data_IF_360043493834
#
_entry.id   IF_360043493834
#
_cell.length_a   1.000
_cell.length_b   1.000
_cell.length_c   1.000
_cell.angle_alpha   90.00
_cell.angle_beta   90.00
_cell.angle_gamma   90.00
#
_symmetry.space_group_name_H-M   'P 1'
#
loop_
_entity.id
_entity.type
_entity.pdbx_description
1 polymer ?
#
# COMPACT_ATOMS: atom_id res chain seq x y z
N UNK A 1 30.99 -2.96 -3.44
CA UNK A 1 30.44 -2.20 -2.81
C UNK A 1 28.82 -3.05 -2.81
N UNK A 2 28.33 -3.52 -2.41
CA UNK A 2 27.02 -4.38 -2.59
C UNK A 2 25.79 -3.21 -2.20
N UNK A 3 25.57 -2.93 -3.43
CA UNK A 3 24.56 -1.19 -3.87
C UNK A 3 23.08 -2.59 -3.62
N UNK A 4 22.76 -3.30 -2.73
CA UNK A 4 21.51 -3.77 -2.63
C UNK A 4 20.51 -3.09 -1.65
N UNK A 5 21.28 -1.99 -1.13
CA UNK A 5 20.89 -1.16 0.48
C UNK A 5 19.76 -0.28 0.35
N UNK A 6 19.97 0.13 -0.85
CA UNK A 6 19.15 1.93 -0.84
C UNK A 6 17.84 1.44 -1.31
N UNK A 7 17.45 0.65 -2.63
CA UNK A 7 16.16 0.31 -3.36
C UNK A 7 15.53 -0.47 -1.94
N UNK A 8 15.87 -1.08 -1.27
CA UNK A 8 15.69 -2.03 0.04
C UNK A 8 14.32 -0.69 1.10
N UNK A 9 14.91 0.49 0.78
CA UNK A 9 14.39 0.99 1.96
C UNK A 9 13.65 1.98 2.29
N UNK A 10 12.93 2.17 0.32
CA UNK A 10 11.68 3.20 0.35
C UNK A 10 10.22 1.79 0.24
N UNK A 11 10.47 0.37 -0.30
CA UNK A 11 9.62 -0.23 -0.63
C UNK A 11 8.59 -0.41 0.36
N UNK A 12 9.00 -0.19 2.41
CA UNK A 12 8.50 -0.70 3.27
C UNK A 12 7.11 0.19 3.62
N UNK A 13 7.19 1.72 3.17
CA UNK A 13 5.97 2.26 3.74
C UNK A 13 4.82 2.19 2.61
N UNK A 14 4.77 1.22 1.60
CA UNK A 14 3.76 0.98 0.72
C UNK A 14 2.71 -0.11 1.03
N UNK A 15 2.89 -0.93 2.13
CA UNK A 15 2.24 -2.01 2.34
C UNK A 15 1.45 -1.90 3.93
N UNK A 16 1.91 -0.68 4.91
CA UNK A 16 2.02 -0.68 6.11
C UNK A 16 0.56 0.47 6.48
N UNK A 17 -0.06 0.85 5.40
CA UNK A 17 -1.40 1.66 5.56
C UNK A 17 -2.34 0.28 6.36
N UNK A 18 -2.55 0.25 7.09
CA UNK A 18 -3.64 -0.96 7.92
C UNK A 18 -5.17 -0.18 7.21
N UNK A 19 -5.54 -1.35 6.16
CA UNK A 19 -6.99 -1.09 6.01
C UNK A 19 -7.86 -0.88 7.05
N UNK A 20 -7.80 -0.58 7.89
CA UNK A 20 -8.71 -0.91 9.41
C UNK A 20 -9.21 0.38 9.75
N UNK A 21 -10.60 0.64 8.71
CA UNK A 21 -11.30 1.72 8.92
C UNK A 21 -11.89 0.99 10.37
N UNK A 22 -12.09 1.30 11.68
CA UNK A 22 -12.37 1.36 12.30
C UNK A 22 -14.11 0.52 12.07
N UNK A 23 -14.26 -1.06 12.43
CA UNK A 23 -15.18 -1.46 12.04
C UNK A 23 -16.79 -1.20 12.66
N UNK A 24 -17.87 -0.56 11.81
CA UNK A 24 -18.81 -0.09 12.23
C UNK A 24 -19.36 -0.62 13.48
N UNK A 25 -19.66 0.31 14.08
CA UNK A 25 -20.37 0.25 15.21
C UNK A 25 -21.66 -1.10 15.40
N UNK A 26 -21.66 -2.19 15.76
CA UNK A 26 -22.69 -3.11 15.54
C UNK A 26 -23.86 -2.55 15.91
N UNK A 27 -25.08 -2.31 15.48
CA UNK A 27 -26.36 -1.65 15.95
C UNK A 27 -26.95 -3.20 17.08
N UNK A 28 -27.19 -2.27 18.31
CA UNK A 28 -27.94 -2.79 20.02
C UNK A 28 -29.13 -3.58 19.15
N UNK A 29 -29.54 -3.72 18.35
CA UNK A 29 -30.60 -4.41 18.16
C UNK A 29 -30.71 -6.23 17.99
N UNK A 30 -30.98 -6.56 18.90
CA UNK A 30 -31.04 -8.06 18.81
C UNK A 30 -30.57 -9.06 17.59
N UNK A 31 -29.56 -9.76 17.45
CA UNK A 31 -29.39 -10.40 16.15
C UNK A 31 -30.29 -11.31 15.54
N UNK A 32 -31.19 -11.33 14.75
CA UNK A 32 -32.15 -12.17 14.98
C UNK A 32 -31.74 -13.33 13.66
N UNK A 33 -31.90 -14.42 14.02
CA UNK A 33 -30.77 -15.55 13.83
C UNK A 33 -30.98 -15.82 11.88
N UNK A 34 -30.18 -16.04 11.44
CA UNK A 34 -29.73 -16.31 9.99
C UNK A 34 -31.09 -16.82 9.32
N UNK A 35 -31.76 -16.42 8.25
CA UNK A 35 -32.82 -16.86 7.69
C UNK A 35 -32.37 -17.90 7.08
N UNK A 36 -33.21 -19.34 6.63
CA UNK A 36 -33.11 -20.22 5.66
C UNK A 36 -32.96 -19.73 4.33
N UNK A 37 -31.88 -20.74 3.56
CA UNK A 37 -31.75 -20.47 2.60
C UNK A 37 -32.93 -20.11 1.43
N UNK A 38 -34.11 -20.36 1.73
CA UNK A 38 -35.85 -20.41 0.86
C UNK A 38 -36.53 -19.16 1.55
N UNK A 39 -36.06 -18.60 2.68
CA UNK A 39 -36.58 -17.24 3.01
C UNK A 39 -35.60 -16.25 2.26
N UNK A 40 -34.53 -16.43 2.42
CA UNK A 40 -33.66 -15.30 1.69
C UNK A 40 -33.61 -15.34 0.33
N UNK A 41 -33.62 -16.30 -0.93
CA UNK A 41 -34.24 -16.20 -2.37
C UNK A 41 -35.11 -15.32 -2.42
N UNK A 42 -36.16 -15.67 -1.56
CA UNK A 42 -37.77 -15.10 -1.76
C UNK A 42 -37.63 -13.63 -1.66
N UNK A 43 -36.82 -13.11 -0.45
CA UNK A 43 -36.30 -12.25 -0.49
C UNK A 43 -35.87 -11.26 -1.34
N UNK A 44 -34.64 -11.82 -2.11
CA UNK A 44 -34.14 -11.18 -2.99
C UNK A 44 -34.54 -11.05 -4.16
N UNK A 45 -35.49 -11.95 -4.55
CA UNK A 45 -36.60 -11.41 -5.73
C UNK A 45 -37.88 -10.28 -5.33
N UNK A 46 -38.10 -10.24 -4.08
CA UNK A 46 -38.57 -9.19 -3.49
C UNK A 46 -37.67 -7.59 -3.75
N UNK A 47 -35.95 -7.57 -3.18
CA UNK A 47 -35.41 -6.56 -3.43
C UNK A 47 -34.98 -6.34 -4.49
N UNK A 48 -35.12 -6.80 -5.91
CA UNK A 48 -35.13 -6.86 -7.29
C UNK A 48 -36.42 -6.40 -7.85
N UNK A 49 -37.32 -6.78 -7.23
CA UNK A 49 -38.85 -6.26 -7.70
C UNK A 49 -39.00 -4.58 -6.72
N UNK A 50 -38.49 -4.16 -6.11
CA UNK A 50 -38.13 -3.24 -5.33
C UNK A 50 -37.46 -2.37 -6.13
N UNK A 51 -36.39 -2.80 -7.06
CA UNK A 51 -35.87 -1.55 -7.54
C UNK A 51 -34.59 -1.07 -6.55
N UNK A 52 -34.09 -2.50 -5.66
CA UNK A 52 -33.43 -1.78 -4.32
C UNK A 52 -32.19 -1.39 -4.66
N UNK A 53 -31.27 -1.71 -5.47
CA UNK A 53 -29.75 -1.22 -6.38
C UNK A 53 -29.85 -0.13 -6.42
N UNK A 54 -30.83 0.37 -6.87
CA UNK A 54 -31.07 1.90 -7.98
C UNK A 54 -31.48 3.16 -6.40
N UNK A 55 -31.91 2.78 -5.73
CA UNK A 55 -31.47 3.72 -4.27
C UNK A 55 -30.24 2.99 -3.45
N UNK A 56 -29.97 1.90 -2.97
CA UNK A 56 -28.66 1.91 -2.65
C UNK A 56 -27.62 2.76 -2.91
N UNK A 57 -27.26 2.57 -4.65
CA UNK A 57 -26.33 2.75 -5.24
C UNK A 57 -26.26 5.11 -4.96
N UNK A 58 -27.77 5.31 -4.75
CA UNK A 58 -28.08 7.04 -5.01
C UNK A 58 -27.74 7.03 -2.97
N UNK A 59 -27.88 6.26 -2.44
CA UNK A 59 -27.38 6.56 -0.84
C UNK A 59 -26.17 6.38 -0.23
N UNK A 60 -25.35 5.55 -1.32
CA UNK A 60 -23.59 5.21 -1.21
C UNK A 60 -23.32 6.71 -1.74
N UNK A 61 -23.79 7.16 -2.74
CA UNK A 61 -23.04 8.22 -3.29
C UNK A 61 -23.39 9.76 -1.83
N UNK A 62 -23.79 9.60 -0.83
CA UNK A 62 -24.00 10.66 -0.07
C UNK A 62 -24.28 9.96 1.41
N UNK A 63 -23.93 9.10 1.66
CA UNK A 63 -23.79 8.54 3.00
C UNK A 63 -23.58 9.76 3.85
N UNK A 64 -23.97 10.44 5.05
CA UNK A 64 -23.69 10.85 5.63
C UNK A 64 -22.82 10.70 7.01
N UNK A 65 -21.76 11.47 7.58
CA UNK A 65 -21.29 10.74 8.40
C UNK A 65 -20.09 9.86 8.08
N UNK A 66 -18.72 9.47 7.23
CA UNK A 66 -18.59 8.93 6.80
C UNK A 66 -17.52 9.86 6.01
N UNK A 67 -16.18 9.34 6.67
CA UNK A 67 -14.91 9.82 5.65
C UNK A 67 -14.56 9.93 4.20
N UNK A 68 -13.82 11.29 4.12
CA UNK A 68 -13.79 11.46 2.06
C UNK A 68 -13.26 10.11 1.62
N UNK A 69 -12.24 9.56 2.36
CA UNK A 69 -11.75 8.10 1.97
C UNK A 69 -12.96 6.80 1.55
N UNK A 70 -13.48 6.95 2.87
CA UNK A 70 -15.02 5.91 3.28
C UNK A 70 -16.06 6.28 1.87
N UNK A 71 -16.54 7.72 1.36
CA UNK A 71 -17.21 8.40 0.78
C UNK A 71 -16.64 8.09 -0.99
N UNK A 72 -15.29 8.09 -1.30
CA UNK A 72 -14.60 7.75 -2.60
C UNK A 72 -15.02 6.37 -2.97
N UNK A 73 -14.03 5.55 -1.78
CA UNK A 73 -15.03 3.97 -2.02
C UNK A 73 -16.14 3.60 -1.97
N UNK A 74 -17.63 4.38 -1.48
CA UNK A 74 -18.62 4.24 -1.52
C UNK A 74 -19.35 4.70 -2.95
N UNK A 75 -18.71 5.85 -3.56
CA UNK A 75 -18.53 6.19 -4.42
C UNK A 75 -18.49 5.05 -6.49
N UNK A 76 -17.26 4.20 -5.75
CA UNK A 76 -16.68 3.63 -6.61
C UNK A 76 -18.13 2.34 -6.72
N UNK A 77 -18.02 1.79 -5.19
CA UNK A 77 -18.71 1.05 -5.08
C UNK A 77 -20.02 0.94 -6.26
N UNK A 78 -20.88 2.27 -5.72
CA UNK A 78 -22.11 3.03 -6.46
C UNK A 78 -22.10 2.38 -8.05
N UNK A 79 -20.74 2.63 -8.39
CA UNK A 79 -20.93 2.64 -10.27
C UNK A 79 -20.46 1.06 -10.44
N UNK A 80 -19.78 0.10 -9.46
CA UNK A 80 -18.88 -0.84 -10.07
C UNK A 80 -19.36 -2.39 -9.86
N UNK A 81 -20.40 -2.12 -8.84
CA UNK A 81 -20.39 -3.41 -7.70
C UNK A 81 -21.73 -3.82 -8.68
N UNK A 82 -22.32 -5.62 -8.81
CA UNK A 82 -23.26 -5.89 -9.48
C UNK A 82 -24.34 -5.64 -8.67
N UNK A 83 -25.32 -5.52 -9.67
CA UNK A 83 -26.80 -5.38 -8.53
C UNK A 83 -27.14 -6.36 -8.13
N UNK A 84 -26.70 -8.17 -8.66
CA UNK A 84 -26.80 -8.83 -7.64
C UNK A 84 -25.90 -9.09 -5.80
N UNK A 85 -24.74 -8.45 -5.91
CA UNK A 85 -23.62 -7.97 -4.91
C UNK A 85 -24.90 -7.38 -3.74
N UNK A 86 -25.26 -6.15 -4.50
CA UNK A 86 -26.45 -5.65 -3.43
C UNK A 86 -27.57 -6.15 -3.29
N UNK A 87 -27.83 -6.76 -3.94
CA UNK A 87 -29.08 -7.49 -3.05
C UNK A 87 -28.71 -8.56 -1.97
N UNK A 88 -27.72 -9.67 -2.51
CA UNK A 88 -27.23 -10.41 -2.04
C UNK A 88 -26.28 -10.06 -0.71
N UNK A 89 -26.35 -8.74 0.10
CA UNK A 89 -25.24 -8.19 0.78
C UNK A 89 -26.65 -7.79 1.65
N UNK A 90 -27.61 -7.09 1.56
CA UNK A 90 -29.09 -6.74 1.70
C UNK A 90 -30.09 -7.74 2.12
N UNK A 91 -30.43 -8.83 1.36
CA UNK A 91 -31.33 -9.72 1.28
C UNK A 91 -31.45 -10.46 2.64
N UNK A 92 -30.34 -10.76 3.51
CA UNK A 92 -30.51 -11.08 5.27
C UNK A 92 -30.82 -10.00 6.35
N UNK A 93 -30.66 -8.62 5.86
CA UNK A 93 -31.33 -7.96 6.52
C UNK A 93 -32.61 -7.74 6.49
N UNK A 94 -33.06 -7.65 4.95
CA UNK A 94 -34.91 -7.96 5.02
C UNK A 94 -35.22 -9.28 5.20
N UNK A 95 -34.74 -9.87 5.03
CA UNK A 95 -35.42 -11.64 5.66
C UNK A 95 -35.79 -12.03 6.95
N UNK A 96 -34.76 -11.07 7.88
CA UNK A 96 -34.92 -11.40 9.34
C UNK A 96 -36.29 -10.77 9.87
N UNK A 97 -37.22 -9.99 8.92
CA UNK A 97 -38.34 -9.52 9.16
C UNK A 97 -39.38 -9.66 8.37
N UNK A 98 -39.36 -10.98 7.46
CA UNK A 98 -40.04 -11.44 6.20
C UNK A 98 -40.31 -12.99 6.66
N UNK A 99 -41.66 -13.53 6.05
CA UNK A 99 -41.48 -14.75 6.05
C UNK A 99 -41.33 -14.84 4.10
N UNK A 100 -40.94 -16.41 4.37
CA UNK A 100 -40.66 -17.00 2.64
C UNK A 100 -42.40 -16.55 1.75
N UNK A 101 -43.25 -16.87 2.34
CA UNK A 101 -44.97 -16.30 2.28
C UNK A 101 -44.69 -15.20 1.38
N UNK A 102 -44.88 -14.19 3.11
CA UNK A 102 -44.86 -12.50 2.73
C UNK A 102 -43.53 -11.94 1.44
N UNK A 103 -42.57 -12.20 1.87
CA UNK A 103 -41.65 -11.95 0.13
C UNK A 103 -42.06 -12.66 -1.18
N UNK A 104 -42.37 -13.59 -1.62
CA UNK A 104 -42.78 -13.92 -2.58
C UNK A 104 -44.47 -13.35 -3.20
N UNK A 105 -45.59 -12.63 -1.83
CA UNK A 105 -46.60 -11.86 -2.55
C UNK A 105 -45.87 -10.56 -2.88
N UNK A 106 -45.31 -10.05 -1.69
CA UNK A 106 -45.20 -8.57 -2.25
C UNK A 106 -43.93 -8.76 -3.86
N UNK A 107 -43.04 -9.27 -3.82
CA UNK A 107 -42.01 -9.50 -5.14
C UNK A 107 -43.36 -9.60 -5.98
N UNK A 108 -44.51 -10.16 -6.17
CA UNK A 108 -45.46 -10.17 -7.27
C UNK A 108 -46.09 -9.41 -7.60
N UNK A 109 -46.31 -8.65 -6.54
CA UNK A 109 -47.33 -7.03 -6.55
C UNK A 109 -46.36 -6.08 -7.18
N UNK A 110 -45.02 -5.97 -6.80
CA UNK A 110 -43.96 -4.76 -7.03
C UNK A 110 -43.97 -5.26 -8.38
N UNK A 111 -43.88 -6.33 -8.77
CA UNK A 111 -44.30 -6.55 -10.53
C UNK A 111 -45.16 -6.24 -11.40
N UNK A 112 -45.91 -6.21 -10.16
CA UNK A 112 -47.67 -5.56 -11.28
C UNK A 112 -46.79 -4.16 -12.17
N UNK A 113 -47.84 -3.60 -12.79
CA UNK A 113 -47.99 -2.29 -13.48
C UNK A 113 -48.17 -1.67 -12.17
N UNK A 114 -48.71 -1.54 -11.09
CA UNK A 114 -49.74 -0.73 -10.04
C UNK A 114 -48.36 -0.47 -9.57
N UNK A 115 -47.45 -1.93 -9.36
CA UNK A 115 -46.54 -1.80 -8.39
C UNK A 115 -45.58 -1.46 -8.74
N UNK A 116 -44.76 -1.36 -9.72
CA UNK A 116 -43.73 -0.95 -10.54
C UNK A 116 -44.32 0.75 -10.55
N UNK A 117 -45.26 0.92 -10.95
CA UNK A 117 -45.50 2.86 -10.74
C UNK A 117 -45.02 3.34 -9.28
N UNK A 118 -45.17 2.18 -8.55
CA UNK A 118 -45.36 2.48 -6.68
C UNK A 118 -43.59 2.72 -6.63
N UNK A 119 -42.94 1.49 -7.00
CA UNK A 119 -41.92 1.73 -7.02
C UNK A 119 -40.93 3.00 -7.88
N UNK A 120 -41.23 2.95 -8.61
CA UNK A 120 -41.02 4.19 -9.73
C UNK A 120 -41.14 6.06 -8.73
N UNK A 121 -42.21 5.96 -8.19
CA UNK A 121 -42.73 6.91 -7.16
C UNK A 121 -41.53 7.29 -5.84
N UNK A 122 -41.60 5.83 -5.10
CA UNK A 122 -40.77 5.93 -4.41
C UNK A 122 -39.24 6.47 -4.75
N UNK A 123 -38.43 6.05 -5.42
CA UNK A 123 -37.65 5.90 -6.39
C UNK A 123 -36.82 7.53 -6.40
N UNK A 124 -38.00 8.02 -7.10
CA UNK A 124 -38.19 9.48 -7.45
C UNK A 124 -38.51 10.45 -6.33
N UNK A 125 -38.84 9.68 -5.35
CA UNK A 125 -39.16 11.11 -3.70
C UNK A 125 -38.31 10.55 -3.53
N UNK A 126 -36.92 9.65 -3.35
CA UNK A 126 -36.11 9.07 -2.81
C UNK A 126 -34.86 9.84 -3.10
N UNK A 127 -34.88 11.14 -4.51
CA UNK A 127 -34.00 11.53 -5.16
C UNK A 127 -33.04 10.67 -6.39
N UNK A 128 -33.45 9.24 -6.23
CA UNK A 128 -32.68 8.19 -6.41
C UNK A 128 -33.21 8.27 -8.32
N UNK A 129 -33.96 8.43 -8.98
CA UNK A 129 -34.59 8.55 -10.54
C UNK A 129 -35.25 9.57 -10.50
N UNK A 130 -35.25 10.28 -12.14
CA UNK A 130 -35.40 11.56 -12.64
C UNK A 130 -37.72 11.09 -12.45
N UNK A 131 -38.51 11.65 -12.61
CA UNK A 131 -39.95 11.04 -12.88
C UNK A 131 -41.24 11.87 -11.62
N UNK A 132 -42.19 11.53 -11.92
CA UNK A 132 -43.32 11.56 -11.39
C UNK A 132 -43.11 11.32 -9.87
N UNK A 133 -43.15 11.96 -8.76
CA UNK A 133 -43.35 11.22 -7.21
C UNK A 133 -44.55 11.45 -6.80
N UNK A 134 -45.73 11.76 -7.37
CA UNK A 134 -47.10 11.34 -6.82
C UNK A 134 -47.76 11.08 -8.07
N UNK A 135 -47.73 9.68 -8.77
CA UNK A 135 -48.00 9.47 -9.86
C UNK A 135 -49.85 9.58 -9.79
N UNK A 136 -50.95 9.98 -10.21
CA UNK A 136 -52.08 9.60 -9.57
C UNK A 136 -52.39 8.12 -9.87
N UNK A 137 -52.98 7.70 -9.30
CA UNK A 137 -53.92 6.28 -8.95
C UNK A 137 -55.12 6.32 -8.87
N UNK A 138 -55.82 5.40 -10.09
CA UNK A 138 -56.98 4.68 -9.98
C UNK A 138 -57.78 4.36 -8.56
N UNK A 139 -58.73 4.11 -8.22
CA UNK A 139 -59.25 3.48 -6.77
C UNK A 139 -59.11 1.90 -7.17
N UNK A 140 -59.20 1.43 -8.51
CA UNK A 140 -58.75 0.08 -8.04
C UNK A 140 -57.22 0.24 -7.80
N UNK A 141 -56.45 0.56 -8.07
CA UNK A 141 -55.00 0.55 -7.71
C UNK A 141 -55.22 0.98 -6.47
N UNK A 142 -55.64 1.85 -5.86
CA UNK A 142 -55.52 2.53 -4.75
C UNK A 142 -56.31 1.28 -3.36
N UNK A 143 -56.65 0.50 -3.92
CA UNK A 143 -57.69 -0.53 -3.34
C UNK A 143 -56.55 -1.72 -3.24
N UNK A 144 -55.78 -1.83 -3.86
CA UNK A 144 -55.00 -2.85 -4.33
C UNK A 144 -53.96 -2.61 -3.47
N UNK A 145 -52.98 -1.28 -3.47
CA UNK A 145 -51.89 -0.61 -2.74
C UNK A 145 -52.36 -1.02 -1.09
N UNK A 146 -53.67 -0.62 -0.73
CA UNK A 146 -54.13 -0.66 0.96
C UNK A 146 -54.29 -2.51 1.09
N UNK A 147 -54.39 -3.30 0.30
CA UNK A 147 -54.71 -4.90 0.38
C UNK A 147 -52.73 -4.90 0.71
N UNK A 148 -52.11 -4.86 -0.11
CA UNK A 148 -50.51 -5.13 0.01
C UNK A 148 -49.88 -4.61 1.62
N UNK A 149 -50.35 -3.28 1.44
CA UNK A 149 -50.07 -2.57 3.10
C UNK A 149 -50.38 -3.32 4.09
N UNK A 150 -51.16 -3.68 3.84
CA UNK A 150 -52.00 -4.80 4.87
C UNK A 150 -51.52 -6.20 5.30
N UNK A 151 -50.63 -6.49 4.39
CA UNK A 151 -49.69 -7.79 4.65
C UNK A 151 -49.05 -7.53 5.84
N UNK A 152 -49.01 -9.08 6.36
CA UNK A 152 -47.73 -8.96 7.65
C UNK A 152 -47.11 -8.54 7.36
N UNK A 153 -45.89 -8.63 6.31
CA UNK A 153 -44.83 -8.62 5.89
C UNK A 153 -44.60 -7.18 5.68
N UNK A 154 -45.42 -6.46 4.86
CA UNK A 154 -45.46 -5.32 4.92
C UNK A 154 -45.14 -4.21 6.00
N UNK A 155 -46.10 -4.58 7.05
CA UNK A 155 -46.00 -4.00 8.46
C UNK A 155 -45.47 -4.42 8.94
N UNK A 156 -44.67 -5.60 9.03
CA UNK A 156 -43.39 -5.08 9.63
C UNK A 156 -42.44 -5.11 9.43
N UNK A 157 -42.38 -4.77 7.95
CA UNK A 157 -40.97 -3.48 7.63
C UNK A 157 -41.18 -2.34 7.98
N UNK A 158 -42.51 -1.63 7.23
CA UNK A 158 -42.77 -0.71 8.11
C UNK A 158 -42.23 0.36 9.49
N UNK A 159 -43.05 -1.20 10.78
CA UNK A 159 -42.90 -1.14 11.81
C UNK A 159 -41.21 -1.01 13.06
N UNK A 160 -40.55 -1.27 11.78
CA UNK A 160 -39.09 -2.10 11.99
C UNK A 160 -37.94 -1.13 11.28
N UNK A 161 -38.92 -0.13 10.43
CA UNK A 161 -38.05 0.86 9.38
C UNK A 161 -37.06 1.57 9.93
N UNK A 162 -36.45 2.10 10.99
CA UNK A 162 -35.51 2.51 11.69
C UNK A 162 -34.06 1.00 12.16
N UNK A 163 -34.84 0.45 12.89
CA UNK A 163 -34.22 -0.45 12.81
C UNK A 163 -33.17 -1.54 11.96
N UNK A 164 -33.90 -1.51 10.35
CA UNK A 164 -34.19 -1.85 9.19
C UNK A 164 -32.88 -0.74 8.66
N UNK A 165 -33.15 0.16 8.50
CA UNK A 165 -32.15 1.58 8.27
C UNK A 165 -30.76 1.47 9.04
N UNK A 166 -30.69 1.58 10.17
CA UNK A 166 -29.22 1.09 10.76
C UNK A 166 -28.88 -0.29 10.54
N UNK A 167 -29.47 -1.22 10.05
CA UNK A 167 -29.24 -2.51 10.07
C UNK A 167 -28.35 -2.54 8.80
N UNK A 168 -29.29 -1.89 7.14
CA UNK A 168 -28.43 -1.82 5.97
C UNK A 168 -27.40 -0.98 6.21
N UNK A 169 -27.21 0.35 6.81
CA UNK A 169 -26.36 1.03 6.98
C UNK A 169 -25.13 0.69 7.40
N UNK A 170 -25.12 -0.22 8.57
CA UNK A 170 -23.70 -1.50 8.84
C UNK A 170 -23.35 -2.40 7.77
N UNK A 171 -24.50 -2.61 6.98
CA UNK A 171 -24.03 -3.87 6.07
C UNK A 171 -23.25 -3.40 5.21
N UNK A 172 -24.13 -2.05 4.42
CA UNK A 172 -22.94 -1.52 3.37
C UNK A 172 -21.63 -1.09 3.60
N UNK A 173 -21.52 -0.97 5.06
CA UNK A 173 -19.95 0.02 5.94
C UNK A 173 -19.17 -0.99 5.86
N UNK A 174 -19.83 -2.22 6.13
CA UNK A 174 -19.13 -3.70 6.85
C UNK A 174 -18.68 -4.06 5.23
N UNK A 175 -19.76 -4.21 4.41
CA UNK A 175 -19.36 -4.68 3.21
C UNK A 175 -17.98 -3.64 2.29
N UNK A 176 -17.98 -2.75 2.63
CA UNK A 176 -17.43 -1.59 1.75
C UNK A 176 -15.63 -2.21 2.64
N UNK A 177 -15.40 -1.99 4.01
CA UNK A 177 -14.45 -2.60 4.33
C UNK A 177 -14.10 -3.95 3.75
N UNK A 178 -14.77 -4.59 3.69
CA UNK A 178 -14.08 -6.38 2.98
C UNK A 178 -13.89 -5.80 1.32
N UNK A 179 -14.83 -4.99 0.52
CA UNK A 179 -14.14 -4.82 -0.70
C UNK A 179 -13.26 -4.03 -0.41
N UNK A 180 -12.63 -3.13 0.25
CA UNK A 180 -11.72 -2.43 0.24
C UNK A 180 -10.44 -3.42 0.40
N UNK A 181 -10.67 -4.49 0.95
CA UNK A 181 -9.36 -5.41 1.39
C UNK A 181 -8.97 -5.83 -0.17
N UNK A 182 -10.42 -6.58 -1.02
CA UNK A 182 -10.25 -7.26 -2.12
C UNK A 182 -9.27 -5.97 -2.86
N UNK A 183 -9.42 -4.79 -3.22
CA UNK A 183 -8.64 -3.83 -3.90
C UNK A 183 -7.85 -3.23 -3.16
N UNK A 184 -7.42 -3.55 -1.92
CA UNK A 184 -6.01 -3.65 -1.31
C UNK A 184 -5.17 -4.39 -1.98
N UNK A 185 -5.65 -5.73 -1.95
CA UNK A 185 -5.18 -7.11 -2.62
C UNK A 185 -4.39 -6.84 -3.85
N UNK A 186 -5.24 -6.44 -4.57
CA UNK A 186 -5.10 -5.94 -5.88
C UNK A 186 -4.06 -5.03 -6.38
N UNK A 187 -3.99 -4.01 -5.40
CA UNK A 187 -2.95 -2.89 -5.94
C UNK A 187 -1.42 -3.58 -5.39
N UNK A 188 -1.78 -4.07 -4.26
CA UNK A 188 -0.48 -5.05 -3.30
C UNK A 188 0.30 -5.73 -4.00
N UNK A 189 -0.94 -6.69 -5.26
CA UNK A 189 0.31 -7.90 -6.26
C UNK A 189 1.05 -7.00 -6.87
N UNK A 190 0.25 -5.70 -7.80
CA UNK A 190 1.57 -5.65 -8.88
C UNK A 190 2.37 -4.35 -7.90
N UNK A 191 2.65 -4.24 -6.73
CA UNK A 191 3.40 -3.40 -5.99
C UNK A 191 4.41 -4.32 -5.97
N UNK A 192 3.73 -5.30 -5.32
CA UNK A 192 4.74 -6.56 -5.15
C UNK A 192 6.05 -7.51 -6.27
N UNK A 193 5.03 -7.46 -7.60
CA UNK A 193 5.88 -7.33 -8.57
C UNK A 193 7.02 -6.86 -8.93
N UNK A 194 6.42 -5.34 -8.44
CA UNK A 194 7.40 -4.85 -9.03
C UNK A 194 8.54 -4.35 -8.31
N UNK A 195 8.60 -4.63 -6.78
CA UNK A 195 9.48 -4.37 -5.75
C UNK A 195 10.59 -5.72 -6.32
N UNK A 196 10.28 -6.80 -6.48
CA UNK A 196 11.19 -8.03 -6.22
C UNK A 196 11.45 -7.91 -8.06
N UNK A 197 10.96 -7.34 -8.70
CA UNK A 197 11.76 -6.98 -9.90
C UNK A 197 12.82 -6.12 -9.85
N UNK A 198 12.93 -4.89 -8.94
CA UNK A 198 13.82 -4.15 -8.82
C UNK A 198 14.93 -4.53 -7.76
N UNK A 199 14.02 -5.98 -6.63
CA UNK A 199 15.40 -6.72 -6.16
C UNK A 199 16.10 -7.45 -6.85
N UNK A 200 15.62 -8.26 -7.86
CA UNK A 200 16.43 -8.80 -8.64
C UNK A 200 17.04 -8.42 -10.17
N UNK A 201 16.83 -7.22 -10.41
CA UNK A 201 17.48 -6.12 -11.57
C UNK A 201 18.68 -6.50 -11.35
N UNK A 202 19.68 -6.68 -12.48
CA UNK A 202 21.19 -6.88 -12.62
C UNK A 202 21.09 -5.31 -12.81
N UNK A 203 23.06 -5.18 -12.53
CA UNK A 203 23.59 -3.68 -12.61
C UNK A 203 23.08 -3.31 -14.21
N UNK A 204 23.28 -3.91 -15.36
CA UNK A 204 23.00 -3.92 -17.00
C UNK A 204 21.59 -3.74 -17.38
N UNK A 205 20.61 -4.14 -16.36
CA UNK A 205 19.18 -4.51 -16.51
C UNK A 205 18.72 -3.32 -16.90
N UNK A 206 18.12 -2.80 -18.06
CA UNK A 206 17.40 -1.02 -18.17
C UNK A 206 16.33 -1.75 -16.88
N UNK A 207 16.06 -0.64 -16.28
CA UNK A 207 15.18 -0.39 -15.17
C UNK A 207 13.24 -0.10 -15.25
N UNK A 208 12.95 -1.42 -14.82
CA UNK A 208 11.55 -1.85 -15.20
C UNK A 208 10.70 -0.58 -15.55
N UNK A 209 9.53 -0.78 -15.88
CA UNK A 209 8.30 0.57 -16.54
C UNK A 209 7.83 0.02 -15.68
N UNK A 210 7.50 1.10 -14.67
CA UNK A 210 5.99 0.72 -13.35
C UNK A 210 4.71 0.95 -14.41
N UNK A 211 4.49 -0.42 -14.51
CA UNK A 211 3.08 -0.71 -15.02
C UNK A 211 1.74 -0.87 -14.06
N UNK A 212 1.28 -0.30 -13.95
CA UNK A 212 0.16 -0.24 -12.79
C UNK A 212 -1.50 -0.92 -13.20
N UNK A 213 -1.94 -1.65 -12.89
CA UNK A 213 -3.31 -1.86 -12.94
C UNK A 213 -4.22 -1.29 -12.07
N UNK A 214 -4.77 -0.17 -12.41
CA UNK A 214 -5.57 0.78 -11.66
C UNK A 214 -6.94 0.11 -11.28
N UNK A 215 -7.35 -0.17 -9.95
CA UNK A 215 -8.20 -0.53 -9.24
C UNK A 215 -9.47 0.31 -9.84
N UNK A 216 -9.01 1.73 -9.97
CA UNK A 216 -10.32 2.43 -10.13
C UNK A 216 -10.52 3.00 -9.23
N UNK A 217 -9.88 3.06 -7.95
CA UNK A 217 -10.39 3.78 -6.84
C UNK A 217 -9.00 4.66 -6.58
N UNK A 218 -10.24 5.81 -7.22
CA UNK A 218 -8.55 7.20 -7.58
C UNK A 218 -7.60 7.26 -6.23
N UNK A 219 -8.49 7.08 -4.80
CA UNK A 219 -7.38 7.69 -3.85
C UNK A 219 -7.02 6.52 -3.58
N UNK A 220 -6.77 5.03 -3.78
CA UNK A 220 -5.90 4.06 -3.68
C UNK A 220 -4.77 4.05 -4.78
N UNK A 221 -5.62 4.38 -6.33
CA UNK A 221 -4.10 4.16 -7.24
C UNK A 221 -3.24 5.30 -7.64
N UNK A 222 -3.51 6.21 -6.74
CA UNK A 222 -3.07 7.23 -6.68
C UNK A 222 -1.94 7.20 -5.44
N UNK A 223 -2.57 6.83 -4.51
CA UNK A 223 -1.42 5.98 -3.47
C UNK A 223 -0.70 5.29 -3.88
N UNK A 224 -0.93 4.27 -5.06
CA UNK A 224 -0.14 3.03 -5.09
C UNK A 224 0.75 3.71 -6.20
N UNK A 225 0.16 4.58 -7.10
CA UNK A 225 1.58 5.58 -7.82
C UNK A 225 2.70 6.05 -7.20
N UNK A 226 2.52 7.11 -6.17
CA UNK A 226 3.28 7.52 -5.37
C UNK A 226 4.35 6.43 -4.72
N UNK A 227 3.45 5.21 -4.04
CA UNK A 227 4.99 4.05 -4.21
C UNK A 227 5.66 3.85 -4.79
N UNK A 228 5.24 3.81 -6.14
CA UNK A 228 6.17 3.45 -7.28
C UNK A 228 6.86 4.40 -7.94
N UNK A 229 6.45 5.60 -7.84
CA UNK A 229 7.13 6.76 -8.60
C UNK A 229 8.51 6.74 -7.58
N UNK A 230 8.27 6.67 -5.58
CA UNK A 230 9.34 6.81 -5.15
C UNK A 230 10.44 5.23 -5.49
N UNK A 231 9.90 4.33 -4.97
CA UNK A 231 10.92 3.01 -5.23
C UNK A 231 11.46 3.30 -6.77
N UNK A 232 10.66 3.77 -8.17
CA UNK A 232 11.63 4.07 -8.99
C UNK A 232 12.87 5.29 -9.43
N UNK A 233 12.76 5.71 -8.45
CA UNK A 233 13.12 7.26 -8.65
C UNK A 233 14.77 6.77 -7.33
N UNK A 234 14.23 6.14 -6.57
CA UNK A 234 15.27 5.64 -5.24
C UNK A 234 16.06 4.54 -6.11
N UNK A 235 15.68 3.41 -7.30
CA UNK A 235 16.35 3.00 -8.03
C UNK A 235 17.08 3.63 -9.42
N UNK A 236 16.42 4.53 -9.33
CA UNK A 236 17.48 5.68 -10.40
C UNK A 236 19.04 5.77 -9.82
N UNK A 237 18.54 6.74 -8.58
CA UNK A 237 19.74 7.24 -7.60
C UNK A 237 20.73 6.40 -7.62
N UNK A 238 20.07 5.11 -7.02
CA UNK A 238 20.86 4.14 -6.76
C UNK A 238 21.94 3.62 -7.79
N UNK A 239 21.25 3.19 -9.24
CA UNK A 239 21.91 3.31 -10.88
C UNK A 239 23.26 4.42 -11.17
N UNK A 240 22.91 5.72 -10.70
CA UNK A 240 23.32 6.68 -10.85
C UNK A 240 24.73 6.54 -10.01
N UNK A 241 24.36 6.48 -8.41
CA UNK A 241 25.66 6.35 -7.44
C UNK A 241 26.52 5.21 -7.85
N UNK A 242 26.09 4.18 -8.41
CA UNK A 242 26.62 2.90 -9.12
C UNK A 242 28.16 2.92 -9.93
N UNK A 243 26.67 3.82 -11.10
CA UNK A 243 27.99 4.33 -12.40
C UNK A 243 28.90 5.37 -11.56
N UNK A 244 28.44 6.25 -10.75
CA UNK A 244 29.51 7.09 -10.35
C UNK A 244 30.98 6.29 -9.66
N UNK A 245 30.69 5.30 -8.73
CA UNK A 245 31.48 4.34 -7.87
C UNK A 245 32.56 3.94 -8.89
N UNK A 246 32.35 3.05 -10.09
CA UNK A 246 32.90 2.63 -11.07
C UNK A 246 33.57 4.10 -11.95
N UNK A 247 33.38 4.56 -12.13
CA UNK A 247 34.02 5.83 -12.93
C UNK A 247 34.85 5.89 -11.83
N UNK A 248 34.87 6.47 -10.59
CA UNK A 248 35.93 7.06 -9.48
C UNK A 248 36.94 5.77 -9.81
N UNK A 249 36.54 4.66 -9.89
CA UNK A 249 37.44 3.39 -9.85
C UNK A 249 37.85 2.94 -8.63
N UNK A 250 36.66 3.15 -7.43
CA UNK A 250 36.97 2.99 -6.22
C UNK A 250 37.18 1.31 -5.79
N UNK A 251 36.99 0.41 -6.81
CA UNK A 251 37.21 -0.94 -6.39
C UNK A 251 38.90 -1.56 -6.87
N UNK A 252 39.41 -0.44 -7.42
CA UNK A 252 41.13 -0.81 -8.05
C UNK A 252 41.94 0.17 -6.65
N UNK A 253 41.37 1.15 -5.69
CA UNK A 253 41.87 1.88 -5.05
C UNK A 253 43.35 1.12 -4.10
N UNK A 254 43.19 0.08 -3.34
CA UNK A 254 44.25 -0.67 -3.07
C UNK A 254 44.78 -1.87 -3.65
N UNK A 255 44.95 -1.45 -5.52
CA UNK A 255 45.83 -2.15 -6.26
C UNK A 255 47.13 -2.37 -5.89
N UNK A 256 47.93 -3.50 -5.78
CA UNK A 256 49.50 -3.48 -5.68
C UNK A 256 50.32 -2.62 -5.82
N UNK A 257 49.98 -2.23 -7.40
CA UNK A 257 50.77 -1.20 -8.15
C UNK A 257 50.46 0.45 -7.46
N UNK A 258 49.55 0.41 -7.35
CA UNK A 258 49.28 1.60 -6.88
C UNK A 258 49.61 1.99 -5.39
N UNK A 259 49.64 0.68 -4.95
CA UNK A 259 50.54 1.30 -3.32
C UNK A 259 52.12 1.40 -3.46
N UNK A 260 52.58 0.93 -4.07
CA UNK A 260 53.95 1.04 -4.15
C UNK A 260 54.82 2.31 -4.96
N UNK A 261 53.54 3.11 -5.55
CA UNK A 261 54.32 4.28 -6.19
C UNK A 261 53.49 5.78 -5.38
N UNK A 262 54.42 6.86 -5.76
CA UNK A 262 53.30 8.16 -5.40
C UNK A 262 52.21 8.27 -6.00
N UNK A 263 52.55 8.28 -7.76
CA UNK A 263 51.47 8.67 -8.52
C UNK A 263 50.16 7.46 -8.17
N UNK A 264 50.32 6.34 -7.92
CA UNK A 264 49.55 5.31 -7.35
C UNK A 264 48.67 5.98 -6.71
N UNK A 265 49.57 6.15 -4.99
CA UNK A 265 48.93 6.65 -3.75
C UNK A 265 48.25 8.01 -4.46
N UNK A 266 48.52 9.09 -4.66
CA UNK A 266 48.13 10.03 -5.19
C UNK A 266 46.68 10.01 -5.89
N UNK A 267 46.73 8.90 -7.21
CA UNK A 267 45.37 8.24 -7.90
C UNK A 267 44.08 8.22 -7.00
N UNK A 268 45.03 6.53 -6.03
CA UNK A 268 43.74 6.18 -5.16
C UNK A 268 43.53 6.95 -4.04
N UNK A 269 44.07 8.04 -3.22
CA UNK A 269 43.57 9.05 -2.78
C UNK A 269 42.26 9.82 -3.09
N UNK A 270 42.29 10.56 -4.66
CA UNK A 270 42.02 11.33 -5.54
C UNK A 270 40.46 10.62 -5.27
N UNK A 271 40.60 8.98 -6.09
CA UNK A 271 39.31 8.24 -6.35
C UNK A 271 38.40 8.41 -4.70
N UNK A 272 39.15 8.09 -3.82
CA UNK A 272 38.51 8.28 -2.18
C UNK A 272 37.91 9.40 -2.40
N UNK A 273 38.59 11.02 -2.05
CA UNK A 273 37.69 11.62 -2.50
C UNK A 273 36.39 12.25 -3.16
N UNK A 274 37.04 11.53 -4.13
CA UNK A 274 35.46 11.78 -5.17
C UNK A 274 34.45 10.64 -4.69
N UNK A 275 34.95 9.53 -3.90
CA UNK A 275 33.64 8.75 -3.93
C UNK A 275 33.44 8.94 -2.32
N UNK A 276 33.57 9.84 -1.50
CA UNK A 276 33.16 10.57 -0.05
C UNK A 276 32.06 11.60 -0.40
N UNK A 277 33.01 12.21 -1.19
CA UNK A 277 32.13 13.52 -1.75
C UNK A 277 30.60 13.05 -2.45
N UNK A 278 30.65 12.05 -3.24
CA UNK A 278 29.19 11.39 -3.40
C UNK A 278 28.07 10.71 -2.84
N UNK A 279 28.96 9.83 -1.91
CA UNK A 279 28.27 8.94 -1.07
C UNK A 279 27.52 10.32 -0.04
N UNK A 280 27.99 11.50 0.69
CA UNK A 280 27.08 12.63 0.80
C UNK A 280 26.27 13.21 0.10
N UNK A 281 26.19 13.13 -1.31
CA UNK A 281 25.31 13.51 -2.13
C UNK A 281 24.30 12.60 -2.01
N UNK A 282 24.77 11.31 -2.41
CA UNK A 282 23.92 10.70 -2.65
C UNK A 282 22.78 9.98 -1.17
N UNK A 283 22.94 10.05 -0.06
CA UNK A 283 22.35 10.04 1.11
C UNK A 283 21.30 11.40 1.18
N UNK A 284 21.73 12.35 1.19
CA UNK A 284 21.32 14.05 0.76
C UNK A 284 20.03 14.17 -0.30
N UNK A 285 20.27 13.11 -1.51
CA UNK A 285 19.22 13.23 -2.22
C UNK A 285 17.94 12.02 -1.90
N UNK A 286 18.68 10.60 -1.37
CA UNK A 286 18.07 10.01 -1.02
C UNK A 286 16.95 10.67 0.84
N UNK A 287 17.60 11.23 1.35
CA UNK A 287 17.01 12.08 2.52
C UNK A 287 15.65 12.50 1.67
N UNK A 288 16.10 13.66 0.81
CA UNK A 288 15.15 14.70 0.43
C UNK A 288 14.10 13.86 -0.68
N UNK A 289 14.38 12.86 -0.99
CA UNK A 289 13.48 12.04 -2.01
C UNK A 289 12.28 11.19 -1.09
N UNK A 290 12.68 10.62 0.22
CA UNK A 290 11.74 10.03 1.14
C UNK A 290 11.06 11.52 1.76
N UNK A 291 11.55 12.57 2.01
CA UNK A 291 10.93 13.55 2.58
C UNK A 291 9.68 13.99 1.40
N UNK A 292 9.89 14.48 0.52
CA UNK A 292 8.94 14.29 -1.10
C UNK A 292 7.81 13.87 -0.55
N UNK A 293 8.27 12.20 -0.90
CA UNK A 293 7.55 11.02 -0.66
C UNK A 293 6.23 11.24 0.57
N UNK A 294 6.85 11.53 1.62
CA UNK A 294 5.94 11.58 3.21
C UNK A 294 5.33 12.82 2.96
N UNK A 295 5.83 13.89 2.59
CA UNK A 295 4.74 15.53 2.27
C UNK A 295 3.84 14.78 0.94
N UNK A 296 4.06 14.08 0.27
CA UNK A 296 2.96 13.67 -0.93
C UNK A 296 1.82 12.24 -0.40
N UNK A 297 2.44 11.59 0.53
CA UNK A 297 1.58 10.73 0.98
C UNK A 297 0.75 11.00 2.35
N UNK A 298 0.76 12.36 2.78
CA UNK A 298 0.52 12.47 3.43
C UNK A 298 -0.95 13.35 3.18
N UNK A 299 -0.58 14.17 2.15
CA UNK A 299 -1.42 14.70 1.05
C UNK A 299 -2.61 13.88 0.75
N UNK A 300 -2.18 12.67 0.81
CA UNK A 300 -3.20 12.19 -0.17
C UNK A 300 -3.86 11.18 0.94
N UNK A 301 -3.49 10.56 2.01
CA UNK A 301 -3.83 10.11 3.39
C UNK A 301 -4.68 10.86 4.38
N UNK A 302 -5.90 10.96 4.01
CA UNK A 302 -6.57 11.81 4.53
C UNK A 302 -6.80 11.37 6.54
N UNK A 303 -5.95 10.58 6.90
CA UNK A 303 -6.76 9.99 7.82
C UNK A 303 -4.69 10.67 9.13
N UNK A 304 -5.50 11.55 10.19
CA UNK A 304 -4.71 11.72 11.00
C UNK A 304 -3.84 10.19 11.94
N UNK A 305 -4.88 9.63 11.78
CA UNK A 305 -4.79 8.14 12.68
C UNK A 305 -3.38 7.61 12.07
N UNK A 306 -3.34 7.78 10.68
CA UNK A 306 -2.36 6.86 9.89
C UNK A 306 -1.07 7.48 9.99
N UNK A 307 -0.89 8.58 10.78
CA UNK A 307 0.91 9.10 10.93
C UNK A 307 1.07 7.95 12.10
N UNK A 308 0.16 7.70 13.47
CA UNK A 308 0.59 6.59 13.94
C UNK A 308 1.38 5.15 13.63
N UNK A 309 0.64 5.07 12.77
CA UNK A 309 1.11 3.35 12.34
C UNK A 309 2.36 3.90 11.45
N UNK A 310 2.76 4.83 10.26
CA UNK A 310 3.69 5.22 9.63
C UNK A 310 4.84 5.72 10.06
N UNK A 311 4.94 6.52 10.97
CA UNK A 311 6.10 7.40 11.85
C UNK A 311 7.33 6.25 12.24
N UNK A 312 6.50 5.11 12.99
CA UNK A 312 7.30 4.28 13.20
C UNK A 312 8.43 3.55 12.30
N UNK A 313 7.71 3.24 11.22
CA UNK A 313 8.54 2.69 9.62
C UNK A 313 9.08 3.96 9.08
N UNK A 314 9.13 4.99 9.08
CA UNK A 314 9.56 5.81 8.60
C UNK A 314 10.97 6.22 9.49
N UNK A 315 10.89 6.30 10.56
CA UNK A 315 12.61 6.40 12.14
C UNK A 315 13.23 4.94 12.04
N UNK A 316 12.52 3.45 11.21
CA UNK A 316 13.18 2.48 11.26
C UNK A 316 13.97 2.53 9.56
N UNK A 317 13.28 2.95 8.85
CA UNK A 317 14.13 3.41 7.48
C UNK A 317 14.73 4.72 7.08
N UNK A 318 14.94 5.34 8.01
CA UNK A 318 15.75 6.66 8.84
C UNK A 318 17.13 5.84 9.32
N UNK A 319 16.48 5.03 10.11
CA UNK A 319 17.86 4.84 11.15
C UNK A 319 18.46 3.53 10.52
N UNK A 320 18.63 2.92 9.06
CA UNK A 320 18.53 2.10 8.40
C UNK A 320 20.03 2.59 7.40
N UNK A 321 19.29 4.02 7.07
CA UNK A 321 19.49 4.76 5.80
C UNK A 321 20.92 5.09 6.98
N UNK A 322 20.93 5.95 7.94
CA UNK A 322 22.24 6.77 8.67
C UNK A 322 23.34 5.18 8.92
N UNK A 323 22.88 4.27 9.74
CA UNK A 323 23.75 3.17 9.89
C UNK A 323 24.47 3.26 8.70
N UNK A 324 23.84 3.06 7.08
CA UNK A 324 24.50 2.47 6.11
C UNK A 324 25.76 3.42 6.08
N UNK A 325 25.34 4.63 5.83
CA UNK A 325 26.27 6.17 5.75
C UNK A 325 27.42 5.87 6.76
N UNK A 326 26.90 5.51 8.14
CA UNK A 326 28.14 5.44 8.77
C UNK A 326 29.21 4.42 8.82
N UNK A 327 28.70 3.15 8.32
CA UNK A 327 29.34 2.29 7.73
C UNK A 327 30.22 2.40 6.59
N UNK A 328 29.92 2.81 5.20
CA UNK A 328 30.46 3.35 4.60
C UNK A 328 31.38 4.39 4.60
N UNK A 329 31.20 5.31 5.32
CA UNK A 329 32.11 6.10 6.34
C UNK A 329 33.38 5.78 6.99
N UNK A 330 33.23 4.95 7.40
CA UNK A 330 34.06 3.74 8.43
C UNK A 330 34.80 3.17 7.51
N UNK A 331 34.29 2.76 6.24
CA UNK A 331 35.05 1.69 5.61
C UNK A 331 36.15 3.19 4.62
N UNK A 332 35.83 4.08 3.82
CA UNK A 332 35.96 5.18 3.50
C UNK A 332 37.77 5.68 4.14
N UNK A 333 37.33 5.81 5.79
CA UNK A 333 38.34 6.21 6.54
C UNK A 333 39.18 5.53 6.81
N UNK A 334 38.71 3.92 6.98
CA UNK A 334 39.87 2.96 7.02
C UNK A 334 40.86 2.61 5.61
N UNK A 335 40.45 2.94 4.56
CA UNK A 335 41.19 2.92 3.21
C UNK A 335 41.88 4.13 3.00
N UNK A 336 41.74 5.46 3.01
CA UNK A 336 42.76 6.61 3.58
C UNK A 336 43.67 6.10 4.74
N UNK A 337 43.30 5.54 6.03
CA UNK A 337 44.50 5.32 6.91
C UNK A 337 45.61 4.54 6.04
N UNK A 338 44.86 3.34 5.10
CA UNK A 338 45.64 1.85 4.54
C UNK A 338 46.84 3.00 3.31
N UNK A 339 46.29 3.84 2.71
CA UNK A 339 46.76 4.92 1.93
C UNK A 339 47.73 5.90 2.14
N UNK A 340 47.49 6.48 3.52
CA UNK A 340 48.67 7.21 4.81
C UNK A 340 49.61 6.19 4.47
N UNK A 341 49.45 4.98 5.27
CA UNK A 341 50.50 3.92 5.62
C UNK A 341 51.54 4.02 4.48
N UNK A 342 50.89 3.75 3.15
CA UNK A 342 51.70 3.14 2.15
C UNK A 342 52.52 4.28 1.82
N UNK A 343 51.95 5.67 1.96
CA UNK A 343 52.64 6.85 1.79
C UNK A 343 53.90 6.93 2.77
N UNK A 344 53.85 7.07 3.89
CA UNK A 344 54.21 6.90 4.89
C UNK A 344 55.64 6.05 5.04
N UNK A 345 55.39 4.97 4.17
CA UNK A 345 56.82 4.04 3.75
C UNK A 345 57.16 3.91 2.46
N UNK A 346 56.94 4.84 1.55
CA UNK A 346 56.73 5.11 0.38
C UNK A 346 58.79 4.57 0.36
N UNK A 347 58.76 3.17 -0.38
CA UNK A 347 60.14 2.48 -1.12
C UNK A 347 60.97 1.93 0.15
N UNK A 348 59.71 1.97 1.06
CA UNK A 348 60.25 0.22 1.87
C UNK A 348 58.81 -0.84 2.08
N UNK A 349 57.99 -0.47 0.99
CA UNK A 349 57.05 -1.78 0.67
C UNK A 349 57.55 -1.62 -1.27
N UNK A 350 57.68 -2.90 -1.62
CA UNK A 350 58.31 -3.29 -2.81
C UNK A 350 57.16 -4.39 -3.56
N UNK A 351 56.77 -4.01 -4.69
CA UNK A 351 56.30 -5.20 -5.40
C UNK A 351 57.53 -5.94 -6.33
N UNK A 352 57.20 -7.82 -5.44
CA UNK A 352 58.02 -8.47 -6.27
C UNK A 352 57.05 -9.90 -6.75
N UNK A 353 56.87 -10.11 -8.40
CA UNK A 353 56.15 -11.04 -8.32
C UNK A 353 54.86 -10.75 -7.95
N UNK A 354 54.10 -9.53 -8.31
CA UNK A 354 53.26 -8.85 -8.01
C UNK A 354 52.24 -8.78 -6.88
N UNK A 355 53.42 -9.68 -5.94
CA UNK A 355 52.77 -8.98 -4.01
C UNK A 355 53.81 -7.76 -3.51
N UNK A 356 53.54 -7.33 -2.74
CA UNK A 356 53.43 -6.83 -1.73
C UNK A 356 54.86 -7.14 -0.22
N UNK A 357 55.98 -7.03 -0.60
CA UNK A 357 56.89 -7.11 0.06
C UNK A 357 57.37 -6.11 1.47
N UNK A 358 57.36 -6.03 2.38
CA UNK A 358 57.84 -5.17 3.31
C UNK A 358 58.90 -5.76 3.94
N UNK A 359 59.28 -4.14 4.24
CA UNK A 359 60.98 -4.61 4.94
C UNK A 359 60.80 -4.81 6.58
N UNK A 360 59.52 -4.55 7.33
CA UNK A 360 59.91 -4.69 8.50
C UNK A 360 58.17 -5.56 9.01
N UNK A 361 58.58 -6.74 9.70
CA UNK A 361 57.40 -7.50 10.19
C UNK A 361 56.03 -6.40 10.91
N UNK A 362 56.44 -4.98 11.53
CA UNK A 362 55.57 -4.42 11.91
C UNK A 362 54.92 -3.25 11.42
N UNK A 363 55.15 -3.10 10.31
CA UNK A 363 54.77 -2.68 9.07
C UNK A 363 53.48 -3.71 8.80
N UNK A 364 53.93 -5.04 8.26
CA UNK A 364 52.70 -6.20 7.80
C UNK A 364 52.39 -6.28 9.14
N UNK A 365 52.45 -6.29 10.17
CA UNK A 365 51.13 -6.13 11.43
C UNK A 365 50.19 -5.60 11.72
N UNK A 366 50.57 -4.42 11.32
CA UNK A 366 49.90 -3.12 11.28
C UNK A 366 48.54 -2.62 9.84
N UNK A 367 49.71 -3.32 9.04
CA UNK A 367 48.38 -3.35 7.79
C UNK A 367 47.41 -4.69 7.74
N UNK A 368 47.37 -5.96 8.52
CA UNK A 368 47.00 -6.71 8.55
C UNK A 368 45.88 -6.47 9.48
N UNK A 369 45.63 -5.07 10.53
CA UNK A 369 44.86 -4.69 11.20
C UNK A 369 44.24 -4.01 10.84
N UNK A 370 44.40 -3.18 9.85
CA UNK A 370 43.82 -1.82 9.13
C UNK A 370 42.86 -2.93 8.21
N UNK A 371 43.58 -3.86 7.04
CA UNK A 371 42.60 -5.00 6.35
C UNK A 371 41.42 -5.83 7.54
N UNK A 372 41.92 -6.18 8.67
CA UNK A 372 41.05 -7.20 9.56
C UNK A 372 39.28 -5.69 9.83
N UNK A 373 39.38 -4.78 9.67
CA UNK A 373 38.74 -2.97 10.00
C UNK A 373 37.95 -3.16 8.93
N UNK A 374 38.53 -3.54 7.49
CA UNK A 374 37.79 -3.40 6.38
C UNK A 374 36.99 -4.52 6.15
N UNK A 375 37.22 -5.42 6.75
CA UNK A 375 36.62 -6.67 6.90
C UNK A 375 35.38 -6.83 7.51
N UNK A 376 35.86 -6.01 8.48
CA UNK A 376 34.61 -5.60 10.06
C UNK A 376 33.65 -5.04 9.50
N UNK A 377 33.82 -3.85 8.46
CA UNK A 377 32.94 -2.98 8.03
C UNK A 377 32.33 -3.85 6.89
N UNK A 378 33.04 -4.66 6.31
CA UNK A 378 32.24 -5.24 5.31
C UNK A 378 31.36 -5.85 5.77
N UNK A 379 31.54 -7.22 6.69
CA UNK A 379 30.66 -8.02 7.53
C UNK A 379 29.15 -6.96 8.08
N UNK A 380 29.59 -5.59 9.28
CA UNK A 380 28.54 -4.74 9.12
C UNK A 380 27.11 -4.57 8.47
N UNK A 381 27.92 -4.06 6.63
CA UNK A 381 27.64 -4.03 5.46
C UNK A 381 26.55 -5.04 5.33
N UNK A 382 27.11 -5.94 5.46
CA UNK A 382 26.46 -6.94 4.74
C UNK A 382 24.98 -7.35 6.32
N UNK A 383 25.38 -7.21 7.16
CA UNK A 383 24.38 -7.27 7.83
C UNK A 383 23.01 -6.37 7.75
N UNK A 384 23.45 -5.25 7.76
CA UNK A 384 22.66 -4.14 7.22
C UNK A 384 21.45 -4.00 6.04
N UNK A 385 22.22 -5.12 4.83
CA UNK A 385 21.60 -5.41 3.73
C UNK A 385 20.77 -6.52 4.00
N UNK A 386 21.17 -7.66 4.88
CA UNK A 386 20.19 -8.62 4.86
C UNK A 386 19.31 -8.25 6.18
N UNK A 387 19.22 -7.02 7.10
CA UNK A 387 18.24 -6.57 7.55
C UNK A 387 17.09 -5.88 6.93
N UNK A 388 17.92 -4.89 6.09
CA UNK A 388 17.10 -3.76 5.17
C UNK A 388 15.93 -5.14 4.10
N UNK A 389 16.69 -5.83 3.62
CA UNK A 389 15.76 -7.09 2.71
C UNK A 389 14.90 -7.59 3.66
N UNK A 390 15.23 -8.32 4.79
CA UNK A 390 13.81 -9.27 5.70
C UNK A 390 12.95 -8.11 6.13
N UNK A 391 13.07 -6.61 6.30
CA UNK A 391 12.26 -5.56 6.67
C UNK A 391 11.24 -5.36 5.49
N UNK A 392 11.65 -5.86 4.35
CA UNK A 392 10.75 -5.90 2.74
C UNK A 392 10.12 -6.93 2.63
N UNK A 393 10.77 -8.14 3.17
CA UNK A 393 9.71 -9.55 2.96
C UNK A 393 8.81 -9.65 3.75
N UNK A 394 8.88 -9.18 4.74
CA UNK A 394 7.85 -8.84 6.29
C UNK A 394 6.83 -7.69 5.56
N UNK A 395 7.20 -6.47 5.11
CA UNK A 395 6.44 -5.87 4.64
C UNK A 395 5.70 -6.58 3.66
N UNK A 396 6.35 -7.32 2.43
CA UNK A 396 5.69 -7.63 1.27
C UNK A 396 4.72 -8.83 1.61
N UNK A 397 5.13 -9.89 2.60
CA UNK A 397 4.77 -10.96 3.37
C UNK A 397 2.73 -10.32 3.54
N UNK A 398 3.14 -8.95 4.34
CA UNK A 398 1.36 -9.26 5.17
C UNK A 398 0.90 -9.85 5.94
N UNK A 399 2.41 -10.23 6.83
CA UNK A 399 2.00 -11.32 8.58
C UNK A 399 1.36 -10.10 9.02
N UNK A 400 0.13 -10.43 9.54
CA UNK A 400 -0.38 -9.24 10.19
C UNK A 400 0.46 -9.22 12.05
N UNK A 401 1.41 -8.02 11.97
CA UNK A 401 2.12 -8.34 13.19
C UNK A 401 1.35 -8.52 13.93
N UNK A 402 1.49 -9.51 15.23
CA UNK A 402 0.36 -10.10 16.21
C UNK A 402 0.39 -9.06 17.44
N UNK A 403 -1.06 -8.64 17.57
CA UNK A 403 -0.86 -8.16 18.63
C UNK A 403 -0.36 -8.58 19.96
#
# INVERSE_FOLDING_TARGET
MNSARAVILCALLSLAVPGHAAAPARPAAAAKGLPDEATRKATEDLLEALQLPVLVRHEMRQLAGVTAEQQDLLRHMSNHVADASIIGTLAPVYAAYLTRADARRLAVHYRTETGRKRVAAMLVQAGASAGEAHPAYSDAERLEIKRIESLPGARALQANGDALKDRRRYAILNWSTVYKTVLLRQANYDMRNQVQTLLDARREDPLPNPALTPTGLTSLDNMTALVIDNNHRTALMDAAFKADMAAYDIEHVLENERMVSKEGIARSKNSLALAEARIERHLRDQQENLRSYWEQLRAVIADPAADEYTEPLIAKVLTLLVRSAETERATLDTLNRILNFYESRLGSVTLQDGQLVFKNESDRQLLLALDKQLDQSAAEGKDLANDARTMIEDALELKPRGR
#
